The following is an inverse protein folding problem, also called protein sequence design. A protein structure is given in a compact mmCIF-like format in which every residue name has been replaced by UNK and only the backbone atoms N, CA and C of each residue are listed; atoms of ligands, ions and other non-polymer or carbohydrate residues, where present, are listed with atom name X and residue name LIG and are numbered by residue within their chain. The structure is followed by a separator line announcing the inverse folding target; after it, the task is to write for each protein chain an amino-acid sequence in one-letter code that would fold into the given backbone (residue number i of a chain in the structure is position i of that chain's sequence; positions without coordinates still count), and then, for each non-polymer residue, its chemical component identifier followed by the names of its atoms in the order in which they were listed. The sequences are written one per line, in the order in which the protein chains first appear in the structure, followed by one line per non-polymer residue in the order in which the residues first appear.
data_IF_321484194666
#
_entry.id   IF_321484194666
#
_cell.length_a   1.000
_cell.length_b   1.000
_cell.length_c   1.000
_cell.angle_alpha   90.00
_cell.angle_beta   90.00
_cell.angle_gamma   90.00
#
_symmetry.space_group_name_H-M   'P 1'
#
loop_
_entity.id
_entity.type
_entity.pdbx_description
1 polymer ?
#
# COMPACT_ATOMS: atom_id res chain seq x y z
N UNK A 1 -25.67 -0.46 34.03
CA UNK A 1 -25.26 -1.40 33.31
C UNK A 1 -25.19 -0.93 31.95
N UNK A 2 -26.32 0.30 31.21
CA UNK A 2 -26.43 1.40 29.75
C UNK A 2 -24.87 2.08 29.81
N UNK A 3 -24.91 3.13 31.53
CA UNK A 3 -23.67 4.09 31.29
C UNK A 3 -22.44 3.01 30.88
N UNK A 4 -21.89 2.03 31.08
CA UNK A 4 -20.64 1.25 31.61
C UNK A 4 -20.62 1.13 29.97
N UNK A 5 -21.78 0.63 29.36
CA UNK A 5 -21.76 -0.18 27.60
C UNK A 5 -21.03 0.83 27.01
N UNK A 6 -21.76 2.52 26.91
CA UNK A 6 -21.42 3.31 26.72
C UNK A 6 -20.87 4.04 26.85
N UNK A 7 -19.73 3.59 27.56
CA UNK A 7 -17.99 4.47 27.65
C UNK A 7 -17.20 3.57 26.90
N UNK A 8 -17.57 2.17 27.47
CA UNK A 8 -16.69 1.43 26.27
C UNK A 8 -16.63 1.27 24.72
N UNK A 9 -17.91 1.42 24.12
CA UNK A 9 -18.23 1.85 23.13
C UNK A 9 -17.10 3.17 22.31
N UNK A 10 -17.65 3.95 22.93
CA UNK A 10 -16.70 5.53 22.63
C UNK A 10 -15.15 5.25 22.64
N UNK A 11 -15.03 4.62 23.88
CA UNK A 11 -13.39 4.83 24.33
C UNK A 11 -12.77 3.61 23.12
N UNK A 12 -13.36 2.50 22.63
CA UNK A 12 -12.65 1.52 21.50
C UNK A 12 -13.15 2.16 19.80
N UNK A 13 -14.11 2.82 19.49
CA UNK A 13 -14.09 3.90 18.73
C UNK A 13 -13.00 4.94 18.76
N UNK A 14 -13.04 5.61 19.92
CA UNK A 14 -11.43 6.52 20.05
C UNK A 14 -10.47 5.68 19.34
N UNK A 15 -10.23 4.45 20.14
CA UNK A 15 -8.72 3.81 19.86
C UNK A 15 -8.37 3.39 18.48
N UNK A 16 -9.83 2.55 17.99
CA UNK A 16 -10.01 2.75 16.33
C UNK A 16 -9.63 3.39 15.52
N UNK A 17 -10.01 5.13 15.87
CA UNK A 17 -9.49 6.00 15.00
C UNK A 17 -8.36 6.58 15.27
N UNK A 18 -7.57 6.66 16.52
CA UNK A 18 -5.97 6.82 16.87
C UNK A 18 -5.44 6.06 16.21
N UNK A 19 -5.07 4.79 16.23
CA UNK A 19 -4.81 3.69 15.90
C UNK A 19 -4.57 3.37 13.85
N UNK A 20 -5.89 4.03 13.62
CA UNK A 20 -5.90 4.18 11.85
C UNK A 20 -5.40 5.16 11.74
N UNK A 21 -5.26 6.73 12.24
CA UNK A 21 -4.67 7.74 12.06
C UNK A 21 -2.93 7.71 12.50
N UNK A 22 -2.59 6.65 13.72
CA UNK A 22 -0.98 6.00 13.79
C UNK A 22 -0.64 4.93 12.78
N UNK A 23 -1.10 4.23 11.89
CA UNK A 23 -0.95 3.60 10.92
C UNK A 23 -1.41 3.56 9.72
N UNK A 24 -2.35 5.53 9.51
CA UNK A 24 -1.91 5.87 8.35
C UNK A 24 -1.00 6.59 8.31
N UNK A 25 -0.04 7.14 9.32
CA UNK A 25 1.22 7.81 9.72
C UNK A 25 2.35 7.10 9.07
N UNK A 26 1.93 5.92 9.15
CA UNK A 26 3.32 4.78 9.18
C UNK A 26 3.03 4.84 7.52
N UNK A 27 1.73 4.44 7.05
CA UNK A 27 1.67 3.87 5.40
C UNK A 27 2.21 5.02 4.78
N UNK A 28 2.42 6.39 5.29
CA UNK A 28 3.19 7.65 4.69
C UNK A 28 4.55 7.32 4.51
N UNK A 29 5.27 6.24 5.24
CA UNK A 29 6.69 5.99 5.19
C UNK A 29 6.87 4.94 4.03
N UNK A 30 5.67 4.41 4.05
CA UNK A 30 5.73 3.07 2.78
C UNK A 30 5.40 3.30 1.60
N UNK A 31 4.53 4.43 1.64
CA UNK A 31 3.95 5.17 0.09
C UNK A 31 5.59 6.03 -0.11
N UNK A 32 6.46 6.64 0.91
CA UNK A 32 7.28 7.36 -0.29
C UNK A 32 8.73 6.36 -0.34
N UNK A 33 8.93 5.24 0.59
CA UNK A 33 9.84 4.26 0.86
C UNK A 33 10.16 3.30 -0.50
N UNK A 34 8.70 2.16 -0.42
CA UNK A 34 8.49 1.25 -1.19
C UNK A 34 9.05 1.55 -2.82
N UNK A 35 8.29 2.46 -3.37
CA UNK A 35 8.75 2.73 -5.07
C UNK A 35 10.37 3.13 -5.01
N UNK A 36 10.72 3.74 -4.20
CA UNK A 36 12.20 4.07 -4.24
C UNK A 36 13.36 2.90 -3.59
N UNK A 37 12.52 1.73 -3.76
CA UNK A 37 13.00 0.50 -2.91
C UNK A 37 13.97 0.67 -2.07
N UNK A 38 14.06 1.87 -1.08
CA UNK A 38 14.32 2.59 0.45
C UNK A 38 13.82 1.32 1.87
N UNK A 39 15.07 0.77 2.35
CA UNK A 39 14.55 0.37 3.45
C UNK A 39 13.68 0.86 4.36
N UNK A 40 12.49 0.39 4.70
CA UNK A 40 11.22 0.86 5.92
C UNK A 40 11.85 1.14 7.45
N UNK A 41 12.48 0.15 7.63
CA UNK A 41 13.22 0.19 9.16
C UNK A 41 14.50 1.06 9.16
N UNK A 42 15.56 1.06 7.88
CA UNK A 42 16.22 1.96 8.04
C UNK A 42 16.59 3.69 6.98
N UNK A 43 16.42 4.99 7.68
CA UNK A 43 16.87 5.13 9.22
C UNK A 43 15.46 4.33 9.96
N UNK A 44 15.57 4.07 10.74
CA UNK A 44 14.29 3.81 11.88
C UNK A 44 13.31 5.08 12.38
N UNK A 45 13.41 6.04 12.19
CA UNK A 45 12.74 7.38 12.35
C UNK A 45 12.50 7.58 10.91
N UNK A 46 11.25 8.53 10.87
CA UNK A 46 11.03 9.56 10.20
C UNK A 46 11.83 10.89 9.57
N UNK A 47 12.21 11.40 8.48
CA UNK A 47 13.10 12.29 8.21
C UNK A 47 12.55 12.99 7.48
N UNK A 48 12.57 14.79 7.05
CA UNK A 48 12.38 15.27 5.83
C UNK A 48 12.71 14.92 4.53
N UNK A 49 11.98 14.73 3.67
CA UNK A 49 12.60 14.74 2.50
C UNK A 49 13.48 15.31 2.06
N UNK A 50 12.97 17.21 2.40
CA UNK A 50 14.43 18.40 2.02
C UNK A 50 15.22 18.51 2.42
N UNK A 51 15.14 18.44 3.49
CA UNK A 51 16.33 18.97 4.83
C UNK A 51 17.05 17.56 5.49
N UNK A 52 16.47 16.46 5.28
CA UNK A 52 16.89 15.18 5.84
C UNK A 52 16.92 14.81 7.19
N UNK A 53 16.63 16.22 7.96
CA UNK A 53 16.62 15.88 9.79
C UNK A 53 15.68 15.19 9.76
N UNK A 54 16.06 14.40 10.78
CA UNK A 54 14.95 13.04 11.69
C UNK A 54 13.87 14.38 12.51
N UNK A 55 12.77 13.61 12.22
CA UNK A 55 11.19 14.60 12.70
C UNK A 55 11.60 14.13 14.14
N UNK A 56 11.01 14.79 15.05
CA UNK A 56 11.01 15.08 16.55
C UNK A 56 9.11 13.84 16.43
N UNK A 57 9.20 13.52 17.53
CA UNK A 57 8.31 12.33 17.93
C UNK A 57 6.83 13.58 17.97
N UNK A 58 6.62 14.03 18.53
CA UNK A 58 5.74 15.54 18.31
C UNK A 58 5.11 15.66 17.53
N UNK A 59 6.17 16.11 16.74
CA UNK A 59 6.17 16.61 15.19
C UNK A 59 5.81 15.27 13.92
N UNK A 60 5.44 14.40 14.61
CA UNK A 60 5.14 13.32 14.31
C UNK A 60 3.76 12.68 14.46
N UNK A 61 3.00 13.61 15.58
CA UNK A 61 1.50 13.01 15.51
C UNK A 61 0.54 12.96 14.58
N UNK A 62 -0.12 12.11 14.25
CA UNK A 62 -0.48 12.23 13.21
C UNK A 62 -2.17 13.15 13.03
N UNK A 63 -2.30 13.51 11.88
CA UNK A 63 -3.35 14.85 11.94
C UNK A 63 -3.02 16.20 12.82
N UNK A 64 -2.86 16.52 13.82
CA UNK A 64 -2.64 17.61 14.41
C UNK A 64 -1.00 18.66 14.12
N UNK A 65 -0.19 17.02 13.45
CA UNK A 65 1.45 17.83 13.51
C UNK A 65 1.06 18.51 12.03
N UNK A 66 0.14 18.40 11.13
CA UNK A 66 0.46 19.10 9.77
C UNK A 66 -0.38 19.87 10.01
N UNK A 67 -1.63 20.42 10.80
CA UNK A 67 -2.44 21.37 10.92
C UNK A 67 -1.70 22.58 11.75
N UNK A 68 -0.85 21.95 12.80
CA UNK A 68 0.17 23.04 13.99
C UNK A 68 0.94 23.35 13.06
N UNK A 69 1.79 22.65 12.49
CA UNK A 69 2.42 23.71 11.48
C UNK A 69 2.11 23.86 10.19
N UNK A 70 1.07 24.25 9.92
CA UNK A 70 0.49 24.34 8.71
C UNK A 70 1.15 24.27 7.75
N UNK A 71 0.97 22.69 7.61
CA UNK A 71 1.56 21.69 5.85
C UNK A 71 3.32 22.17 5.46
N UNK A 72 3.96 22.33 6.93
CA UNK A 72 5.38 22.90 6.78
C UNK A 72 6.15 22.44 7.37
N UNK A 73 7.36 22.35 6.97
CA UNK A 73 8.65 21.06 7.94
C UNK A 73 8.83 22.03 9.01
N UNK A 74 9.12 21.96 10.51
CA UNK A 74 9.16 23.15 11.19
C UNK A 74 11.36 23.53 11.24
N UNK A 75 11.93 22.60 10.83
CA UNK A 75 13.36 22.94 10.59
C UNK A 75 13.48 23.43 9.08
N UNK A 76 13.30 23.60 8.02
CA UNK A 76 13.49 24.22 6.86
C UNK A 76 12.06 25.06 5.99
N UNK A 77 11.31 24.79 6.59
CA UNK A 77 10.17 25.73 5.94
C UNK A 77 9.30 25.30 4.82
N UNK A 78 10.12 23.81 4.33
CA UNK A 78 9.24 23.19 2.90
C UNK A 78 8.16 22.74 3.20
N UNK A 79 7.63 22.76 2.01
CA UNK A 79 5.73 22.48 2.17
C UNK A 79 5.96 21.07 2.48
N UNK A 80 4.99 20.47 3.47
CA UNK A 80 4.52 18.88 3.13
C UNK A 80 3.17 18.94 2.68
N UNK A 81 3.40 17.69 1.78
CA UNK A 81 2.10 17.76 0.78
C UNK A 81 0.67 17.48 1.98
N UNK A 82 -0.14 17.66 1.21
CA UNK A 82 -1.44 17.57 1.94
C UNK A 82 -1.78 16.16 1.83
N UNK A 83 -1.13 15.28 1.06
CA UNK A 83 -1.10 13.82 0.98
C UNK A 83 -0.72 12.93 1.89
N UNK A 84 0.35 13.57 2.79
CA UNK A 84 0.18 13.06 4.39
C UNK A 84 -1.23 12.91 5.55
N UNK A 85 -1.44 14.29 5.29
CA UNK A 85 -2.62 14.68 6.22
C UNK A 85 -4.04 13.90 5.30
N UNK A 86 -3.73 13.59 4.07
CA UNK A 86 -5.09 12.70 3.60
C UNK A 86 -4.76 11.43 3.90
N UNK A 87 -3.91 10.79 3.77
CA UNK A 87 -3.72 9.31 4.36
C UNK A 87 -3.65 9.00 5.72
N UNK A 88 -3.19 9.76 6.74
CA UNK A 88 -3.42 9.69 7.75
C UNK A 88 -5.10 9.78 8.18
N UNK A 89 -5.87 10.99 7.75
CA UNK A 89 -7.24 10.96 8.15
C UNK A 89 -8.47 9.49 7.34
N UNK A 90 -8.04 9.24 6.19
CA UNK A 90 -8.62 8.42 5.34
C UNK A 90 -8.70 6.64 6.35
N UNK A 91 -7.29 6.82 6.50
CA UNK A 91 -7.29 5.23 6.96
C UNK A 91 -7.91 5.32 8.68
N UNK A 92 -7.54 6.85 9.24
CA UNK A 92 -8.56 6.60 10.66
C UNK A 92 -9.82 6.45 10.62
N UNK A 93 -10.72 7.52 9.32
CA UNK A 93 -12.20 7.32 9.32
C UNK A 93 -12.70 5.91 8.50
N UNK A 94 -11.27 5.23 7.90
CA UNK A 94 -11.76 4.09 7.75
C UNK A 94 -11.88 2.58 8.75
N UNK A 95 -10.53 2.61 9.53
CA UNK A 95 -10.62 2.19 10.84
C UNK A 95 -12.01 2.40 11.50
N UNK A 96 -12.30 3.40 11.79
CA UNK A 96 -13.64 3.64 12.65
C UNK A 96 -14.98 3.01 12.22
N UNK A 97 -15.01 3.65 10.91
CA UNK A 97 -16.19 3.20 10.05
C UNK A 97 -16.14 1.43 10.13
N UNK A 98 -14.85 0.70 10.05
CA UNK A 98 -15.31 -0.60 9.68
C UNK A 98 -15.42 -1.45 11.31
N UNK A 99 -14.93 -0.90 12.50
CA UNK A 99 -14.96 -1.03 13.32
C UNK A 99 -16.61 -0.77 13.84
N UNK A 100 -17.54 -0.20 13.92
CA UNK A 100 -18.46 0.16 14.02
C UNK A 100 -19.88 -0.74 13.05
N UNK A 101 -19.11 -0.95 12.00
CA UNK A 101 -19.62 -1.91 10.89
C UNK A 101 -19.68 -3.42 11.31
N UNK A 102 -18.88 -3.66 11.83
CA UNK A 102 -18.24 -5.36 11.75
C UNK A 102 -17.86 -5.88 13.49
N UNK A 103 -18.39 -7.05 13.40
CA UNK A 103 -17.56 -7.49 14.73
C UNK A 103 -15.96 -7.40 14.92
N UNK A 104 -15.64 -7.34 15.95
CA UNK A 104 -14.37 -6.88 15.96
C UNK A 104 -13.23 -7.97 15.61
N UNK A 105 -13.04 -9.08 15.34
CA UNK A 105 -12.63 -10.13 14.49
C UNK A 105 -12.36 -9.81 12.94
N UNK A 106 -13.34 -9.75 12.35
CA UNK A 106 -13.39 -9.31 11.11
C UNK A 106 -13.21 -7.41 10.55
N UNK A 107 -13.65 -6.51 11.92
CA UNK A 107 -12.85 -5.22 11.58
C UNK A 107 -11.35 -5.50 11.83
N UNK A 108 -10.60 -5.97 12.49
CA UNK A 108 -9.10 -5.82 12.45
C UNK A 108 -8.82 -6.74 11.75
N UNK A 109 -8.71 -7.85 10.73
CA UNK A 109 -8.61 -8.32 9.63
C UNK A 109 -8.55 -7.30 8.19
N UNK A 110 -10.19 -6.58 8.41
CA UNK A 110 -9.76 -5.57 7.34
C UNK A 110 -9.30 -4.47 7.58
N UNK A 111 -8.56 -4.03 8.95
CA UNK A 111 -8.10 -3.20 9.13
C UNK A 111 -6.52 -3.30 8.71
N UNK A 112 -6.01 -4.64 8.15
CA UNK A 112 -5.00 -5.14 7.33
C UNK A 112 -5.23 -4.79 6.20
N UNK A 113 -6.40 -5.15 5.60
CA UNK A 113 -6.53 -5.24 4.41
C UNK A 113 -6.95 -3.34 3.06
N UNK A 114 -7.47 -2.91 4.45
CA UNK A 114 -8.14 -1.26 4.19
C UNK A 114 -6.03 -0.20 4.07
N UNK A 115 -5.47 -1.11 4.65
CA UNK A 115 -4.07 -0.29 5.16
C UNK A 115 -2.99 -0.90 3.94
N UNK A 116 -3.19 -1.70 3.47
CA UNK A 116 -2.42 -2.65 2.40
C UNK A 116 -3.17 -1.43 0.95
N UNK A 117 -4.56 -1.26 0.62
CA UNK A 117 -5.25 -1.17 0.05
C UNK A 117 -5.15 0.35 -0.15
N UNK A 118 -4.97 1.40 0.80
CA UNK A 118 -4.55 2.75 0.41
C UNK A 118 -3.11 2.79 0.34
N UNK A 119 -2.17 2.13 0.83
CA UNK A 119 -0.64 1.93 0.25
C UNK A 119 -0.54 1.79 -0.96
N UNK A 120 -1.34 1.07 -1.56
CA UNK A 120 -1.18 0.47 -2.81
C UNK A 120 -2.11 1.98 -3.79
N UNK A 121 -3.01 2.12 -3.35
CA UNK A 121 -3.50 3.50 -4.46
C UNK A 121 -2.66 4.59 -4.36
N UNK A 122 -2.50 5.04 -2.88
CA UNK A 122 -1.44 6.17 -3.03
C UNK A 122 -0.27 6.20 -3.92
N UNK A 123 0.44 4.49 -3.71
CA UNK A 123 1.31 4.49 -4.59
C UNK A 123 0.95 4.41 -5.94
N UNK A 124 0.22 3.70 -6.51
CA UNK A 124 -0.52 4.03 -7.86
C UNK A 124 -0.38 5.70 -8.56
N UNK A 125 -1.01 6.03 -7.73
CA UNK A 125 -1.30 7.30 -8.24
C UNK A 125 -0.13 8.25 -8.30
N UNK A 126 0.98 8.31 -7.62
CA UNK A 126 2.06 8.74 -7.14
C UNK A 126 2.91 8.28 -8.66
N UNK A 127 2.93 7.08 -8.96
CA UNK A 127 3.82 6.18 -9.36
C UNK A 127 3.52 5.24 -10.71
N UNK A 128 2.41 5.06 -10.36
CA UNK A 128 1.68 3.98 -11.29
C UNK A 128 1.85 3.01 -11.69
N UNK A 129 2.59 2.20 -10.07
CA UNK A 129 3.05 1.07 -10.29
C UNK A 129 2.52 0.45 -9.02
N UNK A 130 2.50 -0.84 -8.82
CA UNK A 130 1.64 -1.39 -7.30
C UNK A 130 3.09 -2.33 -7.03
N UNK A 131 3.84 -2.17 -5.80
CA UNK A 131 5.18 -2.69 -5.10
C UNK A 131 4.98 -4.48 -5.12
N UNK A 132 5.45 -5.13 -5.27
CA UNK A 132 5.44 -6.49 -5.20
C UNK A 132 5.19 -7.23 -3.47
N UNK A 133 5.88 -6.55 -2.45
CA UNK A 133 6.00 -6.41 -1.40
C UNK A 133 4.57 -5.93 -0.53
N UNK A 134 3.66 -4.97 -1.57
CA UNK A 134 2.14 -5.02 -0.97
C UNK A 134 1.00 -6.09 -1.47
N UNK A 135 1.76 -6.82 -2.87
CA UNK A 135 0.78 -7.63 -3.78
C UNK A 135 0.85 -9.37 -2.85
N UNK A 136 2.12 -9.54 -3.08
CA UNK A 136 2.19 -10.83 -2.55
C UNK A 136 1.83 -10.78 -0.91
N UNK A 137 3.07 -9.78 -0.19
CA UNK A 137 2.48 -9.72 0.92
C UNK A 137 0.84 -9.48 1.79
N UNK A 138 0.02 -8.41 0.96
CA UNK A 138 -1.20 -8.65 0.59
C UNK A 138 -2.03 -10.06 0.67
N UNK A 139 -1.13 -10.97 -0.22
CA UNK A 139 -2.17 -12.05 -0.86
C UNK A 139 -1.58 -12.90 0.24
N UNK A 140 -0.26 -13.06 1.17
CA UNK A 140 -0.37 -13.78 2.07
C UNK A 140 -1.21 -14.01 3.46
N UNK A 141 -1.25 -12.27 3.68
CA UNK A 141 -2.04 -11.68 4.62
C UNK A 141 -3.44 -12.01 4.44
N UNK A 142 -4.29 -12.14 3.73
CA UNK A 142 -5.18 -12.44 3.08
C UNK A 142 -5.61 -13.98 3.38
N UNK A 143 -4.65 -14.74 2.85
CA UNK A 143 -5.18 -16.09 3.17
C UNK A 143 -5.07 -16.45 4.58
N UNK A 144 -3.81 -15.77 5.14
CA UNK A 144 -3.97 -15.91 7.01
C UNK A 144 -5.24 -15.76 7.61
N UNK A 145 -5.47 -14.33 7.20
CA UNK A 145 -6.57 -13.53 7.79
C UNK A 145 -7.82 -14.46 7.82
N UNK A 146 -8.23 -14.43 6.45
CA UNK A 146 -9.58 -15.64 5.92
C UNK A 146 -9.67 -16.85 6.90
N UNK A 147 -8.13 -17.45 6.94
CA UNK A 147 -7.93 -19.27 8.10
C UNK A 147 -8.11 -19.08 9.60
N UNK A 148 -7.59 -17.76 9.84
CA UNK A 148 -7.95 -17.35 11.31
C UNK A 148 -9.14 -16.69 11.54
N UNK A 149 -10.23 -15.77 10.48
CA UNK A 149 -11.22 -15.62 11.04
C UNK A 149 -12.14 -16.01 9.42
N UNK A 150 -13.05 -17.15 9.71
CA UNK A 150 -13.09 -18.06 8.49
C UNK A 150 -14.72 -17.08 8.50
N UNK A 151 -15.18 -16.17 9.02
CA UNK A 151 -16.42 -15.17 8.93
C UNK A 151 -16.42 -14.45 7.79
N UNK A 152 -14.82 -14.01 7.92
CA UNK A 152 -14.75 -13.38 6.39
C UNK A 152 -15.21 -14.02 4.97
N UNK A 153 -15.03 -15.26 5.25
CA UNK A 153 -15.57 -16.09 3.58
C UNK A 153 -16.77 -16.90 4.09
N UNK A 154 -17.87 -15.86 4.70
CA UNK A 154 -19.27 -16.65 5.30
C UNK A 154 -19.16 -18.05 5.43
N UNK A 155 -18.52 -18.40 5.92
CA UNK A 155 -18.26 -20.03 7.30
C UNK A 155 -18.00 -20.24 8.06
N UNK A 156 -17.79 -21.57 8.98
CA UNK A 156 -17.36 -21.68 10.06
C UNK A 156 -16.30 -22.42 10.06
N UNK A 157 -16.06 -23.21 9.06
CA UNK A 157 -15.23 -23.94 9.04
C UNK A 157 -13.58 -23.58 8.19
N UNK A 158 -12.69 -23.18 8.71
CA UNK A 158 -11.75 -22.64 8.64
C UNK A 158 -10.66 -23.40 7.30
N UNK A 159 -10.82 -24.95 6.81
CA UNK A 159 -10.90 -25.32 5.66
C UNK A 159 -11.70 -24.87 4.78
N UNK A 160 -12.44 -24.70 4.99
CA UNK A 160 -13.46 -24.29 3.59
C UNK A 160 -13.18 -22.72 3.19
N UNK A 161 -12.91 -21.86 4.36
CA UNK A 161 -12.43 -20.38 4.40
C UNK A 161 -10.84 -20.58 3.27
N UNK A 162 -10.26 -21.43 4.05
CA UNK A 162 -9.10 -21.44 2.99
C UNK A 162 -9.07 -21.93 1.16
N UNK A 163 -9.99 -23.34 1.38
CA UNK A 163 -10.44 -23.40 -0.67
C UNK A 163 -10.53 -22.40 -0.75
N UNK A 164 -11.67 -21.58 -0.43
CA UNK A 164 -12.51 -20.65 -0.82
C UNK A 164 -11.50 -19.39 -0.84
N UNK A 165 -10.85 -19.29 -0.19
CA UNK A 165 -9.55 -17.59 -0.59
C UNK A 165 -8.52 -17.85 -1.12
N UNK A 166 -7.95 -19.14 -0.83
CA UNK A 166 -7.07 -19.77 -2.17
C UNK A 166 -7.84 -19.96 -3.89
N UNK A 167 -8.70 -20.49 -4.05
CA UNK A 167 -9.73 -20.06 -5.04
C UNK A 167 -9.69 -19.13 -5.14
N UNK A 168 -10.15 -18.47 -4.86
CA UNK A 168 -10.03 -16.79 -5.11
C UNK A 168 -9.20 -16.25 -5.64
N UNK A 169 -8.14 -16.60 -5.06
CA UNK A 169 -6.35 -15.85 -5.02
C UNK A 169 -5.83 -16.18 -6.71
N UNK A 170 -6.07 -17.70 -6.83
CA UNK A 170 -5.89 -18.20 -8.08
C UNK A 170 -7.03 -18.10 -9.05
N UNK A 171 -7.93 -17.37 -9.08
CA UNK A 171 -9.36 -17.16 -9.96
C UNK A 171 -8.80 -15.79 -10.11
N UNK A 172 -7.99 -14.65 -9.55
CA UNK A 172 -7.82 -13.44 -9.79
C UNK A 172 -6.62 -13.19 -10.44
N UNK A 173 -5.33 -14.16 -9.66
CA UNK A 173 -4.52 -14.42 -10.48
C UNK A 173 -4.93 -14.67 -12.18
N UNK A 174 -5.50 -15.85 -12.44
CA UNK A 174 -6.13 -16.66 -13.60
C UNK A 174 -6.71 -15.24 -14.50
N UNK A 175 -7.15 -14.69 -13.85
CA UNK A 175 -7.78 -13.37 -14.75
C UNK A 175 -7.02 -12.16 -15.15
N UNK A 176 -6.49 -11.98 -14.41
CA UNK A 176 -5.15 -11.07 -14.88
C UNK A 176 -4.47 -11.84 -15.94
N UNK A 177 -3.69 -12.82 -15.70
CA UNK A 177 -3.17 -13.66 -16.65
C UNK A 177 -4.12 -13.68 -18.07
N UNK A 178 -5.15 -13.58 -18.09
CA UNK A 178 -5.71 -13.92 -19.42
C UNK A 178 -5.74 -12.26 -19.98
N UNK A 179 -6.43 -11.55 -19.27
CA UNK A 179 -6.07 -9.90 -19.66
C UNK A 179 -4.76 -9.83 -20.49
N UNK A 180 -4.03 -9.92 -19.81
CA UNK A 180 -2.40 -9.91 -20.05
C UNK A 180 -2.31 -10.60 -21.70
N UNK A 181 -2.47 -11.97 -21.77
CA UNK A 181 -2.24 -12.82 -22.43
C UNK A 181 -3.30 -12.40 -23.96
N UNK A 182 -4.72 -12.00 -23.33
CA UNK A 182 -5.62 -11.25 -24.45
C UNK A 182 -4.99 -10.18 -25.04
N UNK A 183 -4.14 -9.38 -24.37
CA UNK A 183 -3.88 -8.15 -24.84
C UNK A 183 -2.62 -8.52 -25.59
N UNK A 184 -1.39 -9.16 -25.61
CA UNK A 184 -0.36 -9.87 -26.45
C UNK A 184 -0.96 -10.26 -27.78
N UNK A 185 -2.59 -10.87 -27.73
CA UNK A 185 -2.92 -11.89 -28.81
C UNK A 185 -3.77 -10.38 -29.38
N UNK A 186 -4.17 -9.14 -29.24
CA UNK A 186 -4.83 -8.01 -29.98
C UNK A 186 -3.94 -6.97 -30.03
N UNK A 187 -2.71 -6.44 -29.70
CA UNK A 187 -1.95 -6.07 -30.09
C UNK A 187 -0.78 -6.45 -30.53
N UNK A 188 -0.21 -7.95 -30.66
CA UNK A 188 0.31 -8.41 -31.54
C UNK A 188 2.03 -8.50 -30.77
N UNK A 189 3.05 -9.59 -30.78
CA UNK A 189 3.81 -9.82 -30.18
C UNK A 189 5.12 -8.81 -31.02
N UNK A 190 5.90 -7.81 -30.34
CA UNK A 190 6.34 -7.52 -31.63
C UNK A 190 8.16 -8.07 -31.74
N UNK A 191 8.31 -8.64 -32.84
CA UNK A 191 9.34 -9.77 -33.00
C UNK A 191 10.07 -8.91 -34.21
N UNK A 192 11.00 -8.65 -33.68
CA UNK A 192 12.32 -8.29 -34.60
C UNK A 192 13.31 -9.13 -34.88
N UNK A 193 13.12 -9.68 -36.26
CA UNK A 193 14.70 -10.15 -36.57
C UNK A 193 15.75 -9.57 -37.31
N UNK A 194 16.73 -9.17 -36.61
CA UNK A 194 17.81 -9.13 -37.15
C UNK A 194 18.62 -9.93 -38.50
N UNK A 195 18.50 -9.55 -39.40
CA UNK A 195 18.79 -10.26 -40.87
C UNK A 195 20.44 -10.58 -40.60
N UNK A 196 21.42 -10.07 -39.86
CA UNK A 196 22.64 -9.29 -39.61
C UNK A 196 23.15 -9.67 -37.84
N UNK A 197 24.15 -10.30 -37.91
CA UNK A 197 24.43 -10.11 -36.72
C UNK A 197 24.89 -8.47 -36.23
N UNK A 198 23.83 -7.90 -35.32
CA UNK A 198 23.44 -6.79 -34.98
C UNK A 198 24.20 -6.45 -33.76
N UNK A 199 24.92 -5.18 -33.45
CA UNK A 199 25.54 -5.02 -32.14
C UNK A 199 24.54 -4.63 -31.15
N UNK A 200 24.51 -5.42 -30.03
CA UNK A 200 23.72 -4.04 -28.99
C UNK A 200 24.19 -3.41 -28.48
N UNK A 201 23.80 -2.53 -27.86
CA UNK A 201 23.88 -1.25 -26.80
C UNK A 201 23.06 -1.11 -25.64
N UNK A 202 23.96 -1.71 -24.36
CA UNK A 202 23.05 -1.44 -23.61
C UNK A 202 23.84 -0.19 -22.31
N UNK A 203 22.91 0.68 -22.08
CA UNK A 203 23.45 1.74 -21.64
C UNK A 203 22.73 2.80 -20.17
N UNK A 204 22.48 1.78 -19.28
CA UNK A 204 22.25 2.01 -18.12
C UNK A 204 21.69 3.82 -17.34
N UNK A 205 20.54 4.51 -17.24
CA UNK A 205 20.66 5.56 -16.43
C UNK A 205 19.65 5.31 -15.50
N UNK A 206 20.43 5.34 -14.51
CA UNK A 206 19.32 5.67 -13.40
C UNK A 206 19.23 3.89 -13.00
N UNK A 207 17.85 4.26 -13.06
CA UNK A 207 17.08 2.60 -12.85
C UNK A 207 16.24 2.40 -14.34
N UNK A 208 16.20 2.57 -15.09
CA UNK A 208 15.93 2.69 -16.40
C UNK A 208 17.55 2.36 -17.37
N UNK A 209 17.41 1.32 -18.12
CA UNK A 209 17.88 1.63 -19.51
C UNK A 209 17.65 1.43 -20.83
N UNK A 210 18.50 2.38 -21.53
CA UNK A 210 18.39 2.22 -23.13
C UNK A 210 18.83 0.81 -23.57
N UNK A 211 18.06 0.07 -24.22
CA UNK A 211 18.59 -1.05 -24.67
C UNK A 211 18.43 -0.77 -26.49
N UNK A 212 19.32 -0.52 -27.37
CA UNK A 212 19.79 -0.62 -28.65
C UNK A 212 20.07 -1.20 -29.49
N UNK A 213 19.53 -1.91 -30.38
CA UNK A 213 19.93 -3.08 -31.27
C UNK A 213 20.02 -2.29 -32.51
N UNK A 214 20.32 -1.87 -33.56
CA UNK A 214 20.69 -1.47 -34.40
C UNK A 214 19.97 0.05 -34.65
N UNK A 215 18.97 0.22 -35.41
CA UNK A 215 18.28 1.59 -35.20
C UNK A 215 16.88 1.47 -34.73
N UNK A 216 16.80 0.08 -33.97
CA UNK A 216 15.24 0.26 -32.70
C UNK A 216 15.91 0.40 -31.39
N UNK A 217 15.43 1.41 -30.99
CA UNK A 217 15.66 1.71 -29.43
C UNK A 217 14.34 1.56 -28.50
N UNK A 218 14.61 0.83 -27.42
CA UNK A 218 13.33 0.19 -26.52
C UNK A 218 13.91 0.51 -25.14
N UNK A 219 13.41 1.04 -24.54
CA UNK A 219 13.42 1.24 -22.93
C UNK A 219 13.64 -0.69 -22.19
N UNK A 220 14.11 -0.42 -21.25
CA UNK A 220 14.13 -1.45 -20.72
C UNK A 220 14.49 -1.18 -19.11
#
# INVERSE_FOLDING_TARGET
MFVAEVNYEVLFSIFAFVLGACIGSFLNVCIYRLPLNLSINQPRRSFCPSCKRQISWHQNLPLVSWLVLRGRCANCGARIAFRYFAVELLTALFFLIVWKAFPWQIAIASWVFIALVIAATFIDFEHFIIPDELTIGGTIAGLIASTAVPQLMNTDRRLVALLISAGSAALGYALLWLVLEGGKLVFGKKRIRFEKPTAFTWTRHGDDADFVVGDEKSLW
#
